data_IF_202146725296
#
_entry.id   IF_202146725296
#
_cell.length_a   1.000
_cell.length_b   1.000
_cell.length_c   1.000
_cell.angle_alpha   90.00
_cell.angle_beta   90.00
_cell.angle_gamma   90.00
#
_symmetry.space_group_name_H-M   'P 1'
#
loop_
_entity.id
_entity.type
_entity.pdbx_description
1 polymer ?
#
# COMPACT_ATOMS: atom_id res chain seq x y z
N UNK A 1 -46.58 -17.59 -0.64
CA UNK A 1 -45.36 -18.02 0.31
C UNK A 1 -44.02 -18.06 -0.27
N UNK A 2 -44.31 -17.52 -2.50
CA UNK A 2 -42.88 -17.37 -3.38
C UNK A 2 -42.48 -15.81 -3.08
N UNK A 3 -43.40 -14.83 -2.11
CA UNK A 3 -42.96 -13.48 -2.18
C UNK A 3 -42.23 -12.96 -1.13
N UNK A 4 -42.29 -13.45 0.16
CA UNK A 4 -41.79 -13.45 0.96
C UNK A 4 -40.13 -14.04 1.03
N UNK A 5 -39.75 -14.99 -0.01
CA UNK A 5 -38.07 -15.39 -0.10
C UNK A 5 -37.83 -14.68 -1.61
N UNK A 6 -38.49 -14.38 -2.35
CA UNK A 6 -38.36 -13.57 -3.32
C UNK A 6 -37.55 -12.47 -3.51
N UNK A 7 -38.49 -11.32 -2.15
CA UNK A 7 -38.39 -10.06 -1.23
C UNK A 7 -37.05 -10.34 -0.18
N UNK A 8 -36.88 -11.02 -0.20
CA UNK A 8 -35.29 -11.40 1.01
C UNK A 8 -34.37 -11.67 -0.30
N UNK A 9 -34.14 -12.48 -0.86
CA UNK A 9 -33.32 -11.92 -2.16
C UNK A 9 -33.19 -11.30 -2.78
N UNK A 10 -33.92 -10.43 -2.98
CA UNK A 10 -34.68 -8.90 -3.74
C UNK A 10 -33.56 -8.28 -2.92
N UNK A 11 -33.74 -7.69 -1.39
CA UNK A 11 -33.29 -7.07 -0.51
C UNK A 11 -31.67 -7.75 -0.05
N UNK A 12 -31.05 -8.93 -0.08
CA UNK A 12 -30.07 -8.89 -0.24
C UNK A 12 -29.43 -8.44 -1.22
N UNK A 13 -29.62 -8.99 -2.63
CA UNK A 13 -28.98 -8.71 -3.78
C UNK A 13 -29.31 -6.82 -3.66
N UNK A 14 -30.23 -6.38 -3.41
CA UNK A 14 -30.02 -5.02 -3.42
C UNK A 14 -28.91 -4.27 -2.44
N UNK A 15 -29.02 -4.74 -1.30
CA UNK A 15 -28.08 -4.43 -0.16
C UNK A 15 -26.70 -4.51 -0.45
N UNK A 16 -26.33 -5.90 -1.46
CA UNK A 16 -25.21 -6.38 -2.26
C UNK A 16 -24.79 -5.02 -3.07
N UNK A 17 -25.96 -5.03 -3.52
CA UNK A 17 -26.24 -3.59 -4.99
C UNK A 17 -25.28 -2.64 -4.82
N UNK A 18 -26.52 -2.01 -3.72
CA UNK A 18 -26.07 -0.79 -3.11
C UNK A 18 -24.88 -0.38 -2.33
N UNK A 19 -24.48 -1.32 -1.16
CA UNK A 19 -23.57 -1.20 -0.51
C UNK A 19 -22.09 -1.16 -1.67
N UNK A 20 -21.90 -2.31 -2.68
CA UNK A 20 -21.28 -2.23 -3.46
C UNK A 20 -21.24 -0.63 -4.50
N UNK A 21 -22.48 0.00 -4.75
CA UNK A 21 -22.58 1.41 -5.36
C UNK A 21 -21.79 2.55 -4.56
N UNK A 22 -22.35 2.41 -3.52
CA UNK A 22 -22.00 3.23 -2.18
C UNK A 22 -20.54 3.37 -2.17
N UNK A 23 -20.00 2.29 -1.79
CA UNK A 23 -18.54 1.77 -1.96
C UNK A 23 -17.74 1.93 -3.54
N UNK A 24 -18.04 1.57 -3.99
CA UNK A 24 -17.14 1.88 -5.52
C UNK A 24 -17.88 3.39 -5.92
N UNK A 25 -18.45 4.05 -5.62
CA UNK A 25 -18.52 5.59 -5.74
C UNK A 25 -17.81 6.41 -5.22
N UNK A 26 -17.58 5.99 -3.84
CA UNK A 26 -16.69 7.40 -2.96
C UNK A 26 -15.20 7.35 -3.98
N UNK A 27 -15.18 8.85 -4.09
CA UNK A 27 -13.77 9.12 -4.39
C UNK A 27 -12.25 9.16 -4.13
N UNK A 28 -12.24 8.71 -2.66
CA UNK A 28 -11.05 9.21 -2.31
C UNK A 28 -10.01 8.18 -1.81
N UNK A 29 -10.65 6.89 -2.02
CA UNK A 29 -10.36 5.56 -1.51
C UNK A 29 -9.71 4.64 -2.67
N UNK A 30 -9.10 4.75 -3.78
CA UNK A 30 -9.02 4.22 -4.79
C UNK A 30 -7.78 3.15 -4.73
N UNK A 31 -7.08 3.28 -4.05
CA UNK A 31 -5.83 2.03 -3.50
C UNK A 31 -5.99 1.33 -2.81
N UNK A 32 -6.59 1.86 -2.00
CA UNK A 32 -6.95 0.98 -0.64
C UNK A 32 -8.43 -0.03 -0.75
N UNK A 33 -8.62 0.69 -1.21
CA UNK A 33 -10.31 0.36 -1.59
C UNK A 33 -10.55 -1.60 -2.41
N UNK A 34 -9.29 -1.69 -3.12
CA UNK A 34 -9.56 -3.29 -3.79
C UNK A 34 -9.52 -3.87 -2.77
N UNK A 35 -8.78 -4.41 -1.94
CA UNK A 35 -8.69 -5.21 -0.82
C UNK A 35 -9.72 -5.01 0.34
N UNK A 36 -10.30 -3.96 0.81
CA UNK A 36 -11.39 -3.85 1.50
C UNK A 36 -12.88 -3.92 0.80
N UNK A 37 -12.63 -3.55 -0.63
CA UNK A 37 -13.84 -4.07 -0.78
C UNK A 37 -14.40 -5.30 -1.10
N UNK A 38 -13.18 -5.77 -1.30
CA UNK A 38 -13.31 -7.68 -1.59
C UNK A 38 -13.46 -8.27 -0.04
N UNK A 39 -12.81 -7.68 0.94
CA UNK A 39 -12.37 -8.17 2.06
C UNK A 39 -14.28 -8.36 2.50
N UNK A 40 -14.84 -6.92 2.74
CA UNK A 40 -16.28 -6.59 3.06
C UNK A 40 -16.90 -7.29 2.18
N UNK A 41 -17.02 -7.50 1.14
CA UNK A 41 -17.66 -8.45 0.26
C UNK A 41 -17.81 -9.59 0.60
N UNK A 42 -16.55 -10.20 1.04
CA UNK A 42 -16.77 -11.64 1.37
C UNK A 42 -17.09 -12.03 2.68
N UNK A 43 -16.98 -10.89 3.72
CA UNK A 43 -17.38 -11.06 4.75
C UNK A 43 -18.98 -10.96 4.81
N UNK A 44 -19.34 -10.25 3.72
CA UNK A 44 -20.73 -10.48 3.57
C UNK A 44 -21.61 -11.44 2.83
N UNK A 45 -20.72 -12.12 1.95
CA UNK A 45 -21.14 -12.94 1.79
C UNK A 45 -21.07 -14.81 2.68
N UNK A 46 -19.96 -14.89 3.30
CA UNK A 46 -20.29 -15.24 4.82
C UNK A 46 -21.43 -15.31 5.54
N UNK A 47 -21.72 -14.29 5.73
CA UNK A 47 -23.03 -13.88 6.42
C UNK A 47 -24.19 -14.15 5.72
N UNK A 48 -24.26 -13.67 4.69
CA UNK A 48 -25.03 -14.20 3.55
C UNK A 48 -25.69 -16.21 4.10
N UNK A 49 -24.41 -16.72 3.22
CA UNK A 49 -24.40 -17.97 3.58
C UNK A 49 -24.63 -18.64 4.74
N UNK A 50 -24.23 -18.53 5.91
CA UNK A 50 -24.89 -18.93 7.57
C UNK A 50 -26.48 -18.26 7.16
N UNK A 51 -26.78 -17.24 6.83
CA UNK A 51 -28.55 -16.98 7.10
C UNK A 51 -29.05 -17.71 6.01
N UNK A 52 -28.56 -17.89 4.83
CA UNK A 52 -29.28 -18.49 3.74
C UNK A 52 -29.23 -20.18 4.04
N UNK A 53 -28.24 -20.61 4.86
CA UNK A 53 -28.40 -22.14 5.45
C UNK A 53 -29.43 -22.22 6.44
N UNK A 54 -29.41 -21.06 7.84
CA UNK A 54 -30.29 -21.45 8.72
C UNK A 54 -32.02 -21.24 7.82
N UNK A 55 -32.27 -20.41 6.85
CA UNK A 55 -33.24 -20.55 6.46
C UNK A 55 -33.68 -21.57 5.68
N UNK A 56 -33.18 -22.36 4.86
CA UNK A 56 -33.01 -23.64 4.14
C UNK A 56 -33.03 -24.86 4.79
N UNK A 57 -32.28 -24.73 6.37
CA UNK A 57 -32.90 -25.69 7.28
C UNK A 57 -34.74 -25.55 7.76
N UNK A 58 -35.36 -24.40 7.69
CA UNK A 58 -36.61 -23.97 8.39
C UNK A 58 -37.90 -24.50 6.82
N UNK A 59 -37.17 -24.07 5.66
CA UNK A 59 -38.00 -23.46 4.49
C UNK A 59 -37.78 -25.09 3.57
N UNK A 60 -36.75 -25.70 3.44
CA UNK A 60 -36.22 -26.88 2.87
C UNK A 60 -36.09 -26.29 1.15
N UNK A 61 -36.17 -25.20 1.00
CA UNK A 61 -35.66 -24.55 -0.44
C UNK A 61 -34.45 -24.74 -1.04
N UNK A 62 -34.88 -25.70 -2.12
CA UNK A 62 -33.70 -25.36 -2.90
C UNK A 62 -32.46 -24.36 -3.39
N UNK A 63 -33.47 -23.06 -4.07
CA UNK A 63 -32.71 -21.83 -4.36
C UNK A 63 -32.22 -21.52 -2.92
N UNK A 64 -32.85 -21.95 -1.96
CA UNK A 64 -31.70 -21.04 -0.68
C UNK A 64 -30.41 -21.68 -0.18
N UNK A 65 -30.49 -22.75 -0.39
CA UNK A 65 -29.35 -23.69 -0.35
C UNK A 65 -27.91 -23.31 -1.36
N UNK A 66 -28.65 -23.60 -3.10
CA UNK A 66 -27.55 -23.12 -4.04
C UNK A 66 -27.22 -21.62 -3.89
N UNK A 67 -28.04 -20.77 -3.15
CA UNK A 67 -27.11 -19.27 -2.93
C UNK A 67 -26.04 -19.22 -1.90
N UNK A 68 -26.92 -20.41 -0.68
CA UNK A 68 -25.75 -19.72 0.47
C UNK A 68 -24.50 -21.06 -0.18
N UNK A 69 -24.40 -21.59 -0.91
CA UNK A 69 -23.18 -22.78 -1.20
C UNK A 69 -22.27 -21.82 -2.21
N UNK A 70 -22.79 -20.81 -3.28
CA UNK A 70 -21.97 -19.97 -4.14
C UNK A 70 -21.15 -19.06 -3.04
N UNK A 71 -22.06 -18.32 -1.99
CA UNK A 71 -21.64 -17.23 -1.12
C UNK A 71 -20.76 -17.93 -0.13
N UNK A 72 -20.63 -19.13 0.20
CA UNK A 72 -19.85 -19.61 1.14
C UNK A 72 -18.27 -20.25 0.48
N UNK A 73 -18.35 -19.75 -0.91
CA UNK A 73 -17.00 -20.44 -1.35
C UNK A 73 -16.50 -18.66 -1.56
N UNK A 74 -17.50 -17.79 -2.40
CA UNK A 74 -17.35 -16.65 -2.58
C UNK A 74 -16.53 -16.07 -1.56
N UNK A 75 -16.87 -16.22 -0.24
CA UNK A 75 -16.04 -15.60 1.30
C UNK A 75 -14.71 -15.61 1.03
N UNK A 76 -14.01 -16.51 1.11
CA UNK A 76 -12.77 -17.34 0.78
C UNK A 76 -11.95 -16.61 -0.63
N UNK A 77 -12.86 -16.68 -1.53
CA UNK A 77 -12.40 -16.57 -2.79
C UNK A 77 -12.26 -14.92 -3.84
N UNK A 78 -13.56 -14.01 -2.85
CA UNK A 78 -13.07 -12.18 -2.97
C UNK A 78 -11.81 -12.10 -1.66
N UNK A 79 -11.35 -12.63 -0.91
CA UNK A 79 -10.23 -12.19 -0.09
C UNK A 79 -9.30 -12.64 -1.19
N UNK A 80 -8.76 -13.90 -1.66
CA UNK A 80 -7.80 -14.24 -2.78
C UNK A 80 -7.77 -13.29 -3.96
N UNK A 81 -9.30 -12.75 -4.55
CA UNK A 81 -9.31 -11.83 -5.33
C UNK A 81 -8.68 -10.55 -4.83
N UNK A 82 -9.02 -9.43 -3.18
CA UNK A 82 -8.60 -8.65 -2.69
C UNK A 82 -7.22 -8.61 -2.86
N UNK A 83 -6.22 -9.71 -2.10
CA UNK A 83 -5.13 -10.18 -2.30
C UNK A 83 -4.87 -9.69 -3.61
N UNK A 84 -5.03 -10.03 -4.98
CA UNK A 84 -4.61 -9.39 -6.33
C UNK A 84 -4.31 -8.38 -6.80
N UNK A 85 -4.94 -7.11 -5.53
CA UNK A 85 -4.81 -5.76 -6.04
C UNK A 85 -3.82 -4.92 -5.05
N UNK A 86 -2.87 -5.85 -4.61
CA UNK A 86 -1.46 -5.74 -4.04
C UNK A 86 -0.77 -6.18 -4.82
N UNK A 87 -0.90 -7.19 -5.93
CA UNK A 87 0.28 -7.64 -6.61
C UNK A 87 0.05 -7.62 -8.10
N UNK A 88 -1.40 -6.93 -8.44
CA UNK A 88 -1.29 -6.40 -9.72
C UNK A 88 -2.45 -7.69 -10.83
N UNK A 89 -2.71 -8.48 -9.85
CA UNK A 89 -3.80 -9.83 -10.30
C UNK A 89 -4.89 -10.08 -10.07
N UNK A 90 -5.64 -9.03 -9.97
CA UNK A 90 -6.95 -8.52 -9.32
C UNK A 90 -8.33 -9.66 -10.31
N UNK A 91 -7.60 -9.10 -11.47
CA UNK A 91 -8.92 -10.47 -12.21
C UNK A 91 -8.69 -11.30 -12.22
N UNK A 92 -7.31 -11.70 -13.12
CA UNK A 92 -7.05 -13.07 -12.91
C UNK A 92 -7.50 -13.78 -11.53
N UNK A 93 -7.03 -13.25 -10.61
CA UNK A 93 -8.14 -14.10 -8.95
C UNK A 93 -9.30 -13.95 -8.97
N UNK A 94 -9.95 -13.05 -9.13
CA UNK A 94 -11.42 -12.60 -9.55
C UNK A 94 -12.46 -13.73 -10.20
N UNK A 95 -11.41 -13.99 -11.33
CA UNK A 95 -12.18 -14.67 -12.39
C UNK A 95 -11.78 -16.38 -12.05
N UNK A 96 -10.80 -16.88 -11.05
CA UNK A 96 -10.36 -17.79 -10.06
C UNK A 96 -11.78 -18.39 -9.36
N UNK A 97 -11.89 -17.06 -8.58
CA UNK A 97 -13.26 -17.14 -7.47
C UNK A 97 -14.38 -17.70 -8.40
N UNK A 98 -14.57 -16.91 -9.16
CA UNK A 98 -15.97 -17.18 -9.93
C UNK A 98 -16.27 -18.57 -10.65
N UNK A 99 -14.89 -18.85 -10.65
CA UNK A 99 -14.92 -20.27 -11.53
C UNK A 99 -15.59 -21.20 -10.89
N UNK A 100 -14.75 -21.15 -9.47
CA UNK A 100 -14.64 -21.75 -7.83
C UNK A 100 -16.55 -22.02 -7.45
N UNK A 101 -16.91 -20.36 -7.68
CA UNK A 101 -18.28 -20.31 -7.34
C UNK A 101 -19.26 -20.86 -7.86
N UNK A 102 -19.04 -20.73 -9.42
CA UNK A 102 -19.96 -21.35 -10.69
C UNK A 102 -20.11 -22.91 -10.86
N UNK A 103 -18.65 -23.42 -10.05
CA UNK A 103 -18.79 -24.85 -10.52
C UNK A 103 -19.63 -25.59 -9.04
N UNK A 104 -19.56 -24.75 -8.09
CA UNK A 104 -20.55 -25.26 -6.87
C UNK A 104 -21.76 -24.92 -7.12
N UNK A 105 -22.22 -24.24 -7.79
CA UNK A 105 -23.52 -23.61 -8.26
C UNK A 105 -24.53 -24.68 -8.78
N UNK A 106 -23.19 -24.85 -9.92
CA UNK A 106 -23.65 -26.21 -10.97
C UNK A 106 -23.73 -27.23 -10.29
N UNK A 107 -22.74 -28.06 -9.34
CA UNK A 107 -23.04 -29.09 -8.60
C UNK A 107 -24.11 -29.24 -7.59
N UNK A 108 -24.55 -27.66 -6.90
CA UNK A 108 -25.67 -28.14 -6.26
C UNK A 108 -27.01 -27.74 -6.62
N UNK A 109 -26.75 -27.72 -8.21
CA UNK A 109 -27.84 -27.58 -8.98
C UNK A 109 -28.51 -29.46 -9.55
N UNK A 110 -27.51 -30.09 -10.15
CA UNK A 110 -26.82 -31.16 -10.83
C UNK A 110 -27.04 -32.49 -9.83
N UNK A 111 -26.10 -32.55 -9.05
CA UNK A 111 -26.07 -33.58 -8.05
C UNK A 111 -26.77 -33.44 -6.53
N UNK A 112 -27.02 -34.84 -6.59
CA UNK A 112 -27.65 -35.19 -5.72
C UNK A 112 -26.60 -35.09 -3.67
N UNK A 113 -27.80 -34.81 -3.09
CA UNK A 113 -26.39 -35.35 -1.23
C UNK A 113 -26.57 -36.77 -1.18
N UNK A 114 -25.47 -37.57 -1.13
CA UNK A 114 -24.70 -36.22 -0.21
C UNK A 114 -23.03 -35.77 -0.79
N UNK A 115 -23.16 -36.18 -2.40
CA UNK A 115 -22.14 -36.40 -3.50
C UNK A 115 -21.81 -34.80 -3.21
N UNK A 116 -22.76 -34.15 -3.75
CA UNK A 116 -22.88 -32.23 -4.04
C UNK A 116 -22.00 -31.86 -2.57
N UNK A 117 -22.06 -32.34 -1.58
CA UNK A 117 -21.41 -31.90 -0.33
C UNK A 117 -20.10 -32.42 -0.23
N UNK A 118 -19.58 -32.93 -0.65
CA UNK A 118 -18.12 -33.58 -0.87
C UNK A 118 -17.31 -32.38 -1.71
N UNK A 119 -18.18 -32.10 -2.48
CA UNK A 119 -17.36 -31.07 -3.62
C UNK A 119 -17.70 -29.93 -3.13
N UNK A 120 -18.71 -29.48 -2.39
CA UNK A 120 -17.97 -28.30 -1.88
C UNK A 120 -17.63 -27.89 -1.06
N UNK A 121 -17.21 -28.72 -0.06
CA UNK A 121 -16.39 -28.83 1.09
C UNK A 121 -14.70 -28.47 0.39
N UNK A 122 -15.17 -29.41 -0.70
CA UNK A 122 -13.15 -29.50 -0.90
C UNK A 122 -12.73 -28.23 -1.84
N UNK A 123 -14.19 -27.54 -2.93
CA UNK A 123 -14.11 -25.97 -3.22
C UNK A 123 -13.70 -25.04 -2.03
N UNK A 124 -14.34 -25.50 -0.91
CA UNK A 124 -14.11 -24.46 0.17
C UNK A 124 -12.81 -24.63 0.24
N UNK A 125 -12.12 -25.98 0.64
CA UNK A 125 -10.86 -25.64 1.01
C UNK A 125 -9.55 -25.15 -0.45
N UNK A 126 -9.97 -25.65 -1.25
CA UNK A 126 -9.07 -25.43 -2.27
C UNK A 126 -9.08 -23.39 -2.20
N UNK A 127 -10.20 -22.94 -2.32
CA UNK A 127 -10.57 -21.31 -2.02
C UNK A 127 -9.53 -20.93 -1.06
N UNK A 128 -9.91 -21.38 0.45
CA UNK A 128 -8.81 -20.80 1.44
C UNK A 128 -7.39 -21.18 1.19
N UNK A 129 -6.87 -22.31 0.66
CA UNK A 129 -5.42 -22.83 0.25
C UNK A 129 -5.24 -22.02 -0.54
N UNK A 130 -5.62 -21.58 -1.46
CA UNK A 130 -5.39 -20.43 -2.80
C UNK A 130 -5.00 -18.95 -1.88
N UNK A 131 -6.12 -18.64 -1.03
CA UNK A 131 -5.75 -17.34 -0.07
C UNK A 131 -4.51 -17.55 0.63
N UNK A 132 -4.06 -18.55 0.93
CA UNK A 132 -2.80 -19.26 2.32
C UNK A 132 -1.88 -18.86 1.54
N UNK A 133 -2.07 -19.35 0.11
CA UNK A 133 -0.40 -19.35 -0.35
C UNK A 133 -0.48 -18.17 -0.92
N UNK A 134 -1.62 -17.05 -1.77
CA UNK A 134 -1.52 -15.81 -1.89
C UNK A 134 -1.12 -15.34 -1.15
N UNK A 135 -1.16 -15.06 0.17
CA UNK A 135 -0.90 -14.69 1.51
C UNK A 135 0.36 -14.10 1.47
N UNK A 136 1.13 -15.50 1.44
CA UNK A 136 2.76 -16.09 1.47
C UNK A 136 3.06 -15.45 0.47
N UNK A 137 2.75 -14.70 -0.62
CA UNK A 137 4.04 -14.38 -1.99
C UNK A 137 4.43 -13.05 -1.20
N UNK A 138 5.76 -13.02 -2.47
CA UNK A 138 6.68 -11.98 -1.35
C UNK A 138 6.27 -10.52 -1.83
N UNK A 139 5.41 -10.41 -2.43
CA UNK A 139 4.66 -9.02 -2.65
C UNK A 139 3.74 -8.99 -1.10
N UNK A 140 3.05 -9.65 -0.59
CA UNK A 140 2.24 -9.86 0.46
C UNK A 140 3.10 -9.97 2.44
N UNK A 141 4.26 -10.85 2.04
CA UNK A 141 4.51 -11.62 3.32
C UNK A 141 5.49 -10.47 3.89
N UNK A 142 5.62 -9.83 3.78
CA UNK A 142 6.27 -8.95 4.42
C UNK A 142 5.76 -8.05 5.39
N UNK A 143 4.23 -8.33 5.02
CA UNK A 143 3.35 -7.57 6.27
C UNK A 143 3.24 -8.36 7.17
N UNK A 144 2.56 -7.76 8.35
CA UNK A 144 2.81 -8.16 9.68
C UNK A 144 1.12 -9.46 9.73
N UNK A 145 0.54 -8.93 9.27
CA UNK A 145 -1.14 -9.35 9.00
C UNK A 145 -1.08 -10.78 7.74
N UNK A 146 -0.19 -10.75 6.77
CA UNK A 146 0.31 -12.03 6.08
C UNK A 146 0.26 -13.30 6.46
N UNK A 147 0.75 -13.33 7.91
CA UNK A 147 1.07 -14.75 8.33
C UNK A 147 -0.17 -15.39 9.12
N UNK A 148 -0.61 -14.23 9.60
CA UNK A 148 -2.25 -14.63 10.47
C UNK A 148 -3.10 -14.64 9.48
N UNK A 149 -3.01 -14.45 8.13
CA UNK A 149 -4.28 -14.67 6.99
C UNK A 149 -4.35 -15.74 6.59
N UNK A 150 -2.85 -16.28 6.62
CA UNK A 150 -2.59 -17.66 5.73
C UNK A 150 -2.79 -18.84 6.50
N UNK A 151 -2.11 -18.12 7.98
CA UNK A 151 -2.83 -19.59 9.20
C UNK A 151 -4.05 -19.73 8.90
N UNK A 152 -4.79 -18.70 9.34
CA UNK A 152 -6.28 -18.87 9.39
C UNK A 152 -7.02 -19.59 8.31
N UNK A 153 -6.61 -19.07 7.28
CA UNK A 153 -7.20 -19.81 5.66
C UNK A 153 -6.32 -21.36 5.76
N UNK A 154 -5.53 -21.78 6.10
CA UNK A 154 -4.70 -22.85 5.82
C UNK A 154 -5.52 -23.94 6.48
N UNK A 155 -5.88 -23.21 8.30
CA UNK A 155 -6.72 -24.25 9.22
C UNK A 155 -7.66 -24.58 8.97
N UNK A 156 -8.70 -23.52 8.16
CA UNK A 156 -9.73 -23.60 7.91
C UNK A 156 -10.35 -24.44 6.74
N UNK A 157 -8.93 -24.49 5.82
CA UNK A 157 -9.45 -25.02 4.68
C UNK A 157 -8.52 -26.97 4.72
N UNK A 158 -8.18 -26.80 6.01
CA UNK A 158 -7.91 -28.53 6.72
C UNK A 158 -9.23 -28.86 7.49
N UNK A 159 -9.68 -27.75 8.12
CA UNK A 159 -10.67 -28.04 8.72
C UNK A 159 -12.12 -28.69 7.58
N UNK A 160 -12.28 -27.87 6.65
CA UNK A 160 -12.98 -28.07 5.43
C UNK A 160 -12.75 -30.06 5.02
N UNK A 161 -11.17 -29.82 4.42
CA UNK A 161 -10.83 -31.62 4.39
C UNK A 161 -10.82 -32.11 5.13
N UNK A 162 -10.97 -31.93 6.73
CA UNK A 162 -11.31 -33.25 7.91
C UNK A 162 -12.59 -33.47 7.71
N UNK A 163 -13.69 -32.41 7.27
CA UNK A 163 -14.97 -32.58 7.03
C UNK A 163 -15.60 -33.37 5.97
N UNK A 164 -14.65 -33.17 4.75
CA UNK A 164 -14.95 -34.08 3.72
C UNK A 164 -14.79 -35.49 4.00
N UNK A 165 -13.74 -35.77 4.51
CA UNK A 165 -12.99 -37.07 4.94
C UNK A 165 -13.49 -37.91 5.36
N UNK A 166 -14.22 -37.08 7.11
CA UNK A 166 -14.88 -37.66 7.96
C UNK A 166 -16.67 -38.36 6.91
N UNK A 167 -17.15 -37.13 6.75
CA UNK A 167 -18.36 -37.50 5.74
C UNK A 167 -17.93 -38.47 4.83
N UNK A 168 -17.11 -38.70 4.02
CA UNK A 168 -16.98 -39.62 3.25
C UNK A 168 -16.75 -41.00 3.64
N UNK A 169 -16.02 -41.22 4.93
CA UNK A 169 -15.34 -42.34 5.59
C UNK A 169 -16.34 -43.16 6.79
N UNK A 170 -16.74 -42.07 7.85
CA UNK A 170 -17.90 -42.62 8.53
C UNK A 170 -19.53 -42.12 8.41
N UNK A 171 -19.74 -41.62 7.52
CA UNK A 171 -20.96 -41.21 6.70
C UNK A 171 -21.20 -39.97 7.42
N UNK A 172 -22.09 -39.20 6.67
CA UNK A 172 -22.60 -37.78 7.15
C UNK A 172 -23.24 -37.72 8.45
N UNK A 173 -24.04 -38.57 8.71
CA UNK A 173 -25.46 -38.67 10.18
C UNK A 173 -24.23 -39.88 11.18
N UNK A 174 -22.87 -39.88 10.89
CA UNK A 174 -22.45 -40.43 12.18
C UNK A 174 -22.33 -39.33 13.38
N UNK A 175 -22.30 -39.93 14.42
CA UNK A 175 -22.38 -39.39 15.81
C UNK A 175 -21.34 -38.44 15.95
N UNK A 176 -19.59 -38.81 15.25
CA UNK A 176 -19.03 -37.67 14.71
C UNK A 176 -19.00 -36.76 14.02
N UNK A 177 -19.49 -36.84 12.57
CA UNK A 177 -19.73 -35.77 11.85
C UNK A 177 -21.08 -34.92 12.81
N UNK A 178 -22.19 -35.23 13.20
CA UNK A 178 -23.03 -34.30 14.09
C UNK A 178 -22.31 -33.82 15.29
N UNK A 179 -21.68 -34.17 15.91
CA UNK A 179 -21.27 -33.62 17.41
C UNK A 179 -19.68 -32.37 16.79
N UNK A 180 -18.49 -32.63 16.01
CA UNK A 180 -18.10 -32.07 15.73
C UNK A 180 -17.81 -31.41 14.34
N UNK A 181 -18.40 -31.92 13.38
CA UNK A 181 -18.06 -31.39 11.54
C UNK A 181 -19.83 -30.80 11.54
N UNK A 182 -20.69 -30.86 12.12
CA UNK A 182 -22.29 -30.70 11.70
C UNK A 182 -22.02 -28.93 11.36
N UNK A 183 -23.48 -28.10 11.53
CA UNK A 183 -23.57 -27.10 11.22
C UNK A 183 -23.13 -26.12 11.68
N UNK A 184 -23.20 -26.48 13.05
CA UNK A 184 -23.48 -25.61 14.40
C UNK A 184 -21.43 -25.24 14.57
N UNK A 185 -20.84 -26.26 14.85
CA UNK A 185 -19.57 -26.38 14.81
C UNK A 185 -18.72 -25.43 13.88
N UNK A 186 -19.35 -25.55 12.51
CA UNK A 186 -18.77 -25.00 11.21
C UNK A 186 -19.35 -23.91 11.16
N UNK A 187 -20.59 -23.22 11.59
CA UNK A 187 -20.90 -21.95 11.81
C UNK A 187 -19.60 -20.74 12.38
N UNK A 188 -19.27 -21.76 13.69
CA UNK A 188 -18.39 -21.04 14.90
C UNK A 188 -16.99 -21.18 13.99
N UNK A 189 -16.91 -21.82 13.67
CA UNK A 189 -15.33 -21.99 13.05
C UNK A 189 -15.06 -20.93 11.47
N UNK A 190 -16.22 -20.29 11.21
CA UNK A 190 -16.60 -19.72 10.03
C UNK A 190 -16.41 -18.24 10.49
N UNK A 191 -17.34 -18.07 11.45
CA UNK A 191 -17.37 -16.83 12.40
C UNK A 191 -15.77 -16.30 12.71
N UNK A 192 -15.26 -17.63 13.04
CA UNK A 192 -13.56 -17.46 13.53
C UNK A 192 -12.85 -17.06 12.75
N UNK A 193 -12.81 -17.58 11.43
CA UNK A 193 -12.15 -17.27 10.31
C UNK A 193 -12.79 -16.20 9.65
N UNK A 194 -13.95 -15.33 9.85
CA UNK A 194 -14.27 -13.98 9.41
C UNK A 194 -13.45 -12.97 9.96
N UNK A 195 -13.47 -13.19 11.62
CA UNK A 195 -12.99 -11.89 12.25
C UNK A 195 -11.41 -11.41 12.12
N UNK A 196 -10.53 -13.24 12.61
CA UNK A 196 -9.40 -13.01 12.22
C UNK A 196 -8.66 -13.25 10.92
N UNK A 197 -9.49 -12.90 9.62
CA UNK A 197 -9.22 -12.64 8.65
C UNK A 197 -9.51 -11.09 8.36
N UNK A 198 -10.90 -10.70 9.08
CA UNK A 198 -10.70 -8.58 9.17
C UNK A 198 -9.22 -8.03 9.98
N UNK A 199 -9.23 -9.13 11.08
CA UNK A 199 -7.95 -8.37 11.85
C UNK A 199 -6.46 -8.50 10.88
N UNK A 200 -6.34 -9.75 10.60
CA UNK A 200 -5.70 -9.87 9.08
C UNK A 200 -5.40 -8.60 8.03
N UNK A 201 -6.72 -8.40 7.83
CA UNK A 201 -6.64 -7.62 6.72
C UNK A 201 -6.16 -5.99 7.00
N UNK A 202 -7.21 -5.73 8.12
CA UNK A 202 -7.00 -4.21 8.67
C UNK A 202 -4.96 -4.03 9.13
N UNK A 203 -4.44 -5.09 9.60
CA UNK A 203 -2.82 -5.10 9.93
C UNK A 203 -2.00 -4.95 8.76
N UNK A 204 -2.61 -5.65 7.49
CA UNK A 204 -1.63 -5.56 6.21
C UNK A 204 -2.41 -3.83 5.66
N UNK A 205 -3.06 -3.77 5.94
CA UNK A 205 -3.74 -2.15 5.40
C UNK A 205 -2.71 -0.93 6.29
N UNK A 206 -2.44 -1.06 7.63
CA UNK A 206 -2.10 -0.13 8.89
C UNK A 206 -0.37 -0.22 8.27
N UNK A 207 0.27 -1.19 7.85
CA UNK A 207 1.52 -1.28 7.80
C UNK A 207 1.79 -0.03 5.72
N UNK A 208 0.82 -0.35 5.07
CA UNK A 208 0.98 0.68 3.80
C UNK A 208 0.79 1.89 4.19
N UNK A 209 -0.22 2.28 5.08
CA UNK A 209 -0.39 3.17 5.58
C UNK A 209 0.96 3.66 6.38
N UNK A 210 1.13 3.29 7.46
CA UNK A 210 2.39 3.53 7.98
C UNK A 210 4.08 4.27 6.44
N UNK A 211 4.16 3.34 5.75
CA UNK A 211 4.98 3.59 5.00
C UNK A 211 5.11 4.58 4.07
N UNK A 212 3.54 4.95 3.78
CA UNK A 212 3.30 5.99 3.11
C UNK A 212 3.50 7.33 3.68
N UNK A 213 3.14 7.53 4.59
CA UNK A 213 2.90 8.47 6.05
C UNK A 213 4.70 9.07 5.87
N UNK A 214 5.81 7.98 6.25
CA UNK A 214 7.28 7.79 6.17
C UNK A 214 7.27 8.36 4.56
N UNK A 215 7.17 8.12 3.87
CA UNK A 215 7.63 8.44 2.20
C UNK A 215 7.16 9.98 2.06
N UNK A 216 5.85 10.42 2.68
CA UNK A 216 5.47 11.51 2.77
C UNK A 216 6.08 12.84 3.46
N UNK A 217 6.61 12.21 4.57
CA UNK A 217 7.41 13.17 5.54
C UNK A 217 8.80 13.13 4.76
N UNK A 218 9.35 11.97 4.33
CA UNK A 218 10.51 12.41 3.75
C UNK A 218 10.31 13.06 2.61
N UNK A 219 9.09 13.43 1.25
CA UNK A 219 9.27 13.79 0.29
C UNK A 219 8.79 15.40 0.15
N UNK A 220 7.96 15.71 2.07
CA UNK A 220 7.84 17.01 2.62
C UNK A 220 9.50 17.37 2.82
N UNK A 221 9.49 16.82 3.68
CA UNK A 221 11.27 17.25 3.77
C UNK A 221 12.22 17.94 2.78
N UNK A 222 11.96 17.21 1.72
CA UNK A 222 13.10 17.04 0.33
C UNK A 222 12.43 18.84 0.20
N UNK A 223 11.07 19.22 0.07
CA UNK A 223 10.71 19.89 -0.70
C UNK A 223 11.14 20.99 -0.13
N UNK A 224 10.85 21.30 1.69
CA UNK A 224 11.37 22.01 2.49
C UNK A 224 13.11 22.54 2.56
N UNK A 225 13.83 21.63 2.12
CA UNK A 225 15.27 21.59 1.54
C UNK A 225 15.00 21.92 0.20
N UNK A 226 14.46 22.14 -0.62
CA UNK A 226 14.20 22.82 -2.23
C UNK A 226 13.94 24.65 -1.86
N UNK A 227 12.93 24.51 -1.24
CA UNK A 227 12.82 26.07 -0.65
C UNK A 227 13.51 26.87 0.09
N UNK A 228 14.44 26.19 0.88
CA UNK A 228 15.19 26.80 1.54
C UNK A 228 16.42 27.73 0.66
N UNK A 229 16.80 29.18 1.23
CA UNK A 229 17.34 30.22 0.28
C UNK A 229 19.13 29.77 -0.24
N UNK A 230 19.02 30.06 -1.22
CA UNK A 230 20.55 29.48 -1.78
C UNK A 230 20.96 30.71 -2.05
N UNK A 231 22.43 30.12 -1.42
CA UNK A 231 23.41 31.09 -1.04
C UNK A 231 24.68 31.25 -2.20
N UNK A 232 25.16 32.11 -2.88
CA UNK A 232 26.58 31.96 -3.81
C UNK A 232 27.57 32.73 -2.18
N UNK A 233 28.33 31.82 -1.58
CA UNK A 233 29.88 32.24 -1.42
C UNK A 233 31.13 32.56 -2.83
N UNK A 234 31.35 33.38 -2.63
CA UNK A 234 32.99 33.59 -3.67
C UNK A 234 33.66 34.86 -3.32
N UNK A 235 34.95 34.37 -3.67
CA UNK A 235 35.92 35.31 -3.64
C UNK A 235 35.82 36.70 -4.61
N UNK A 236 35.52 38.08 -4.03
CA UNK A 236 35.39 39.32 -4.58
C UNK A 236 36.40 38.94 -5.15
N UNK A 237 36.70 39.55 -6.48
CA UNK A 237 37.30 39.60 -7.97
C UNK A 237 38.42 38.85 -7.35
N UNK A 238 38.42 37.30 -7.64
CA UNK A 238 39.73 36.53 -7.52
C UNK A 238 40.96 36.98 -8.16
N UNK A 239 40.45 37.48 -9.71
CA UNK A 239 41.68 38.00 -10.53
C UNK A 239 42.61 39.00 -9.39
N UNK A 240 41.96 39.77 -8.79
CA UNK A 240 42.91 40.90 -7.74
C UNK A 240 43.35 40.23 -7.08
N UNK A 241 43.10 39.20 -6.37
CA UNK A 241 43.31 38.77 -5.29
C UNK A 241 44.38 38.21 -5.45
N UNK A 242 44.42 37.06 -6.88
CA UNK A 242 45.74 36.53 -7.33
C UNK A 242 47.47 37.73 -7.25
N UNK A 243 46.51 38.28 -8.59
CA UNK A 243 47.66 39.45 -8.40
C UNK A 243 48.25 40.27 -7.30
N UNK A 244 47.52 40.86 -6.10
CA UNK A 244 48.07 41.07 -4.88
C UNK A 244 49.02 40.13 -3.53
N UNK A 245 48.19 38.69 -3.52
CA UNK A 245 48.57 37.76 -2.83
C UNK A 245 49.33 36.58 -3.37
N UNK A 246 50.06 36.74 -4.96
CA UNK A 246 50.19 35.75 -5.44
C UNK A 246 49.27 34.06 -5.56
N UNK A 247 49.38 34.14 -6.69
CA UNK A 247 48.85 32.76 -7.35
C UNK A 247 48.92 30.90 -6.21
N UNK A 248 49.56 30.91 -5.99
CA UNK A 248 49.66 29.95 -4.24
C UNK A 248 49.04 30.19 -3.40
N UNK A 249 49.06 31.86 -2.56
CA UNK A 249 47.95 31.90 -1.78
C UNK A 249 46.37 31.63 -2.43
N UNK A 250 46.24 32.83 -2.96
CA UNK A 250 44.90 32.68 -3.88
C UNK A 250 44.24 31.50 -4.01
N UNK A 251 45.10 30.48 -4.64
CA UNK A 251 44.81 28.92 -4.97
C UNK A 251 44.51 28.54 -3.43
N UNK A 252 45.04 28.42 -2.88
CA UNK A 252 44.79 27.70 -1.48
C UNK A 252 43.63 28.60 -0.70
N UNK A 253 43.55 30.06 -0.71
CA UNK A 253 42.05 30.73 -0.09
C UNK A 253 41.15 30.36 -0.83
N UNK A 254 40.97 29.75 -1.65
CA UNK A 254 39.94 29.59 -2.75
C UNK A 254 39.42 27.92 -2.89
N UNK A 255 40.67 26.95 -1.77
CA UNK A 255 40.36 25.48 -1.77
C UNK A 255 40.23 25.66 -0.37
N UNK A 256 40.54 26.49 0.76
CA UNK A 256 39.74 26.37 1.82
C UNK A 256 37.82 26.84 1.94
N UNK A 257 37.95 27.66 1.14
CA UNK A 257 36.46 28.78 1.38
C UNK A 257 36.13 27.36 0.80
N UNK A 258 36.09 26.59 0.06
CA UNK A 258 35.11 25.19 -0.44
C UNK A 258 35.22 24.32 0.47
N UNK A 259 35.99 24.19 1.20
CA UNK A 259 36.16 23.17 2.27
C UNK A 259 35.42 23.56 3.14
N UNK A 260 35.47 25.26 3.89
CA UNK A 260 34.62 25.90 4.86
C UNK A 260 33.16 25.62 4.68
N UNK A 261 32.44 25.98 2.97
CA UNK A 261 31.44 25.65 2.63
C UNK A 261 30.81 24.89 2.57
N UNK A 262 31.69 23.29 2.36
CA UNK A 262 31.13 22.15 2.80
C UNK A 262 31.24 21.26 3.67
N UNK A 263 31.88 21.88 4.99
CA UNK A 263 31.25 21.74 6.12
C UNK A 263 29.89 22.02 6.45
N UNK A 264 29.51 23.46 5.78
CA UNK A 264 28.23 23.90 6.40
C UNK A 264 27.13 23.46 5.20
N UNK A 265 27.08 22.85 4.05
CA UNK A 265 26.79 22.60 3.36
C UNK A 265 27.40 21.06 2.94
N UNK A 266 26.93 19.88 3.05
CA UNK A 266 27.44 18.50 2.27
C UNK A 266 27.47 18.77 0.43
N UNK A 267 26.08 19.29 0.04
CA UNK A 267 25.90 19.46 -1.26
C UNK A 267 26.27 20.43 -1.28
N UNK A 268 26.77 21.46 -1.61
CA UNK A 268 27.55 22.40 -1.65
C UNK A 268 28.17 22.67 -3.15
N UNK A 269 27.67 23.13 -4.58
CA UNK A 269 28.12 22.75 -5.52
C UNK A 269 29.22 24.15 -5.82
N UNK A 270 30.10 23.55 -6.56
CA UNK A 270 31.44 24.45 -6.94
C UNK A 270 30.77 25.26 -8.25
N UNK A 271 30.87 27.07 -8.38
CA UNK A 271 30.35 27.25 -9.08
C UNK A 271 31.32 26.89 -10.58
N UNK A 272 30.65 26.95 -11.46
CA UNK A 272 31.21 26.76 -13.36
C UNK A 272 32.32 27.78 -13.54
N UNK A 273 32.94 28.91 -12.81
CA UNK A 273 33.67 29.91 -12.77
C UNK A 273 35.10 29.07 -11.79
N UNK A 274 34.29 28.23 -10.63
CA UNK A 274 35.59 27.90 -9.80
C UNK A 274 35.94 28.75 -8.89
N UNK A 275 35.43 30.08 -9.09
CA UNK A 275 35.67 30.81 -7.84
C UNK A 275 34.91 31.22 -6.63
N UNK A 276 33.45 30.50 -6.54
CA UNK A 276 33.31 30.36 -5.50
C UNK A 276 32.28 29.15 -5.44
N UNK A 277 31.50 29.19 -4.56
CA UNK A 277 30.43 27.32 -3.79
C UNK A 277 29.09 28.33 -3.89
N UNK A 278 27.79 27.33 -4.48
CA UNK A 278 26.47 27.69 -3.92
C UNK A 278 26.45 26.86 -2.61
N UNK A 279 25.64 27.43 -1.64
CA UNK A 279 25.47 26.46 -0.09
C UNK A 279 24.08 26.85 -0.15
N UNK A 280 22.92 25.85 0.36
CA UNK A 280 21.91 25.55 0.70
C UNK A 280 21.45 25.67 2.35
N UNK A 281 21.24 26.73 2.87
CA UNK A 281 21.49 26.60 4.40
C UNK A 281 20.34 27.60 4.63
N UNK A 282 19.34 26.83 5.24
CA UNK A 282 18.22 27.93 6.19
C UNK A 282 17.97 28.41 7.39
N UNK A 283 19.30 29.45 7.12
CA UNK A 283 19.21 30.39 8.11
C UNK A 283 19.81 31.75 7.64
N UNK A 284 19.76 32.92 8.31
CA UNK A 284 19.75 34.13 7.58
C UNK A 284 21.07 34.62 7.69
N UNK A 285 20.98 35.36 6.50
CA UNK A 285 22.25 35.81 5.85
C UNK A 285 23.89 36.11 6.84
N UNK A 286 23.34 37.13 8.32
CA UNK A 286 24.48 36.75 8.88
C UNK A 286 24.53 35.82 9.06
N UNK A 287 24.06 34.72 9.52
CA UNK A 287 24.20 33.67 10.71
C UNK A 287 25.44 32.42 9.77
N UNK A 288 24.68 32.57 8.79
CA UNK A 288 25.49 31.66 7.26
C UNK A 288 27.33 32.32 7.14
N UNK A 289 27.13 34.19 6.98
CA UNK A 289 28.37 34.75 7.10
C UNK A 289 29.40 34.42 8.33
N UNK A 290 28.72 34.66 9.86
CA UNK A 290 29.39 34.55 11.03
C UNK A 290 29.79 32.67 11.08
N UNK A 291 29.51 32.25 10.67
CA UNK A 291 29.57 29.91 10.78
C UNK A 291 30.20 30.15 9.56
N UNK A 292 30.57 30.96 8.70
CA UNK A 292 31.34 30.86 7.48
C UNK A 292 32.24 31.95 8.16
N UNK A 293 32.73 32.41 8.63
CA UNK A 293 33.88 33.90 9.11
C UNK A 293 34.64 32.81 10.07
N UNK A 294 33.88 32.23 11.30
CA UNK A 294 34.63 31.23 12.46
C UNK A 294 35.80 30.60 11.74
N UNK A 295 35.01 29.57 10.62
CA UNK A 295 35.57 28.45 10.00
C UNK A 295 36.87 29.21 9.55
N UNK A 296 36.98 29.97 8.35
CA UNK A 296 38.06 30.99 7.80
C UNK A 296 38.82 30.86 8.63
N UNK A 297 38.43 31.75 9.52
CA UNK A 297 39.68 32.35 10.43
C UNK A 297 40.10 30.95 11.41
N UNK A 298 39.53 29.79 11.55
CA UNK A 298 40.27 28.30 12.23
C UNK A 298 41.00 28.42 11.29
N UNK A 299 40.86 28.02 9.84
CA UNK A 299 41.50 27.73 8.58
C UNK A 299 42.71 28.86 8.47
N UNK A 300 42.85 30.36 9.56
CA UNK A 300 44.23 30.99 9.70
C UNK A 300 44.08 31.89 8.63
N UNK A 301 43.02 32.71 8.37
CA UNK A 301 42.72 33.48 7.37
C UNK A 301 42.54 34.73 8.43
N UNK A 302 43.22 36.18 8.38
CA UNK A 302 43.59 36.91 8.60
C UNK A 302 42.48 37.68 8.51
N UNK A 303 41.78 38.85 9.56
CA UNK A 303 40.71 39.63 9.42
C UNK A 303 40.36 40.20 8.02
N UNK A 304 40.90 40.76 7.38
CA UNK A 304 41.20 41.66 6.15
C UNK A 304 41.31 40.72 4.85
N UNK A 305 41.46 39.50 4.92
CA UNK A 305 41.42 38.19 4.01
C UNK A 305 39.67 37.96 4.46
N UNK A 306 39.16 37.78 5.23
CA UNK A 306 37.91 37.43 5.06
C UNK A 306 36.86 38.18 4.72
N UNK A 307 37.18 39.85 4.82
CA UNK A 307 36.44 40.71 4.04
C UNK A 307 36.14 40.12 2.96
N UNK A 308 37.02 39.56 2.15
CA UNK A 308 37.22 39.14 0.47
C UNK A 308 36.14 38.73 0.26
N UNK A 309 35.29 38.05 1.19
CA UNK A 309 34.34 37.40 1.05
C UNK A 309 33.14 37.25 0.46
N UNK A 310 32.38 37.48 -0.65
CA UNK A 310 31.14 37.51 -0.92
C UNK A 310 30.06 36.94 -0.54
N UNK A 311 29.39 36.91 -0.02
CA UNK A 311 27.76 35.82 0.46
C UNK A 311 26.48 36.84 -0.31
N UNK A 312 25.79 36.53 -1.41
CA UNK A 312 25.00 36.88 -1.76
C UNK A 312 24.06 35.96 -2.12
N UNK A 313 22.64 36.58 -2.34
CA UNK A 313 21.36 35.50 -2.59
C UNK A 313 21.21 35.04 -4.17
N UNK A 314 21.68 33.61 -4.40
CA UNK A 314 22.05 32.86 -5.73
C UNK A 314 20.99 33.50 -5.76
N UNK A 315 20.38 34.20 -7.26
CA UNK A 315 19.66 34.55 -8.41
C UNK A 315 18.95 32.88 -8.56
N UNK A 316 17.87 33.07 -8.63
CA UNK A 316 17.07 31.80 -9.00
C UNK A 316 17.09 31.87 -10.44
N UNK A 317 17.78 30.51 -11.15
CA UNK A 317 18.23 30.21 -12.49
C UNK A 317 16.75 30.71 -13.42
N UNK A 318 15.52 30.60 -12.66
CA UNK A 318 14.38 30.72 -13.61
C UNK A 318 14.42 32.36 -14.32
N UNK A 319 15.06 33.46 -13.73
CA UNK A 319 15.36 34.79 -13.93
C UNK A 319 16.39 34.51 -15.29
N UNK A 320 17.49 34.12 -15.36
CA UNK A 320 18.04 33.75 -16.47
C UNK A 320 17.68 33.75 -18.05
N UNK A 321 16.62 32.47 -17.75
CA UNK A 321 16.18 32.14 -18.93
C UNK A 321 15.04 32.70 -19.90
N UNK A 322 14.41 33.92 -18.76
CA UNK A 322 14.01 34.84 -19.35
C UNK A 322 14.28 35.83 -19.67
N UNK A 323 15.64 36.36 -19.76
CA UNK A 323 16.23 37.39 -20.50
C UNK A 323 16.45 36.92 -21.99
N UNK A 324 17.25 35.66 -21.89
CA UNK A 324 17.49 35.11 -22.76
C UNK A 324 16.94 35.18 -23.92
N UNK A 325 15.41 34.60 -24.03
CA UNK A 325 14.52 34.65 -24.96
C UNK A 325 14.18 35.85 -25.86
N UNK A 326 14.43 37.23 -25.16
CA UNK A 326 13.57 38.12 -25.49
C UNK A 326 14.47 39.15 -26.95
N UNK A 327 15.69 38.78 -26.92
CA UNK A 327 16.60 39.12 -27.75
C UNK A 327 16.75 38.62 -28.89
N UNK A 328 15.96 38.19 -29.45
CA UNK A 328 16.16 37.40 -30.67
C UNK A 328 15.29 37.76 -31.71
N UNK A 329 14.03 38.24 -31.61
CA UNK A 329 13.20 38.36 -32.88
C UNK A 329 12.99 40.12 -33.14
N UNK A 330 13.99 40.49 -33.83
CA UNK A 330 13.88 41.83 -34.66
C UNK A 330 15.22 41.86 -35.31
N UNK A 331 15.77 41.05 -36.50
CA UNK A 331 16.37 41.80 -37.40
C UNK A 331 16.65 40.72 -38.15
N UNK A 332 15.83 40.54 -39.21
CA UNK A 332 15.96 40.62 -40.84
C UNK A 332 15.07 39.65 -42.07
#
# INVERSE_FOLDING_TARGET
MLTAGAALVCACLATIAGLVGVLALRPSWRRRAGLLRFGIVGALSATAASLLYLVHTKTGDAATLVISDIAMVLAPGLVFAGLGSLSGRVLARAGVALSLAAVVGVVSTTVGMPASLAVKVVVVAAACGLTSAAAMQPAIAARRGSRLLAVTMAAYGVFSLCRAVVGLTTGWDSPLYRSALSVVPTTVAGAALVLLSGIALLMILSDRSAALATQRQRAAGRLDLELAPTWSVGLGSFGIVRAALGPARADRMKDDLIAAARTLDPDAVVDATRTGTRVRIDDDQAAVEEALHDRLIAAGWTPGEVNLVSIEAAASDEAAAAVGDGAGAGAR
#
